data_IF_023625920039
#
_entry.id   IF_023625920039
#
_cell.length_a   1.000
_cell.length_b   1.000
_cell.length_c   1.000
_cell.angle_alpha   90.00
_cell.angle_beta   90.00
_cell.angle_gamma   90.00
#
_symmetry.space_group_name_H-M   'P 1'
#
loop_
_entity.id
_entity.type
_entity.pdbx_description
1 polymer ?
#
# COMPACT_ATOMS: atom_id res chain seq x y z
N UNK A 1 -17.37 18.11 -14.96
CA UNK A 1 -17.17 17.32 -14.19
C UNK A 1 -16.88 18.50 -13.19
N UNK A 2 -17.55 18.61 -11.79
CA UNK A 2 -16.94 19.30 -10.74
C UNK A 2 -15.58 18.83 -10.31
N UNK A 3 -14.79 20.36 -10.17
CA UNK A 3 -13.52 20.14 -9.43
C UNK A 3 -13.41 19.04 -8.41
N UNK A 4 -14.19 19.27 -6.84
CA UNK A 4 -14.50 18.66 -5.57
C UNK A 4 -14.78 17.50 -6.22
N UNK A 5 -15.53 16.95 -7.28
CA UNK A 5 -15.54 15.71 -7.44
C UNK A 5 -14.56 14.39 -8.12
N UNK A 6 -14.05 15.29 -8.89
CA UNK A 6 -12.86 14.80 -9.18
C UNK A 6 -11.54 14.19 -8.63
N UNK A 7 -10.92 13.06 -8.71
CA UNK A 7 -9.94 12.66 -8.06
C UNK A 7 -8.29 12.27 -9.05
N UNK A 8 -7.87 12.81 -8.88
CA UNK A 8 -6.52 12.49 -9.86
C UNK A 8 -5.96 11.05 -9.57
N UNK A 9 -5.91 10.46 -10.78
CA UNK A 9 -5.80 8.96 -10.54
C UNK A 9 -4.44 9.11 -10.59
N UNK A 10 -3.20 8.07 -9.56
CA UNK A 10 -2.19 8.74 -9.44
C UNK A 10 -1.58 6.57 -9.42
N UNK A 11 -0.18 6.40 -10.05
CA UNK A 11 0.40 5.21 -10.11
C UNK A 11 1.40 4.91 -8.87
N UNK A 12 1.02 4.52 -8.71
CA UNK A 12 2.82 3.66 -8.09
C UNK A 12 3.75 2.76 -8.75
N UNK A 13 3.59 2.76 -10.06
CA UNK A 13 4.16 1.64 -11.17
C UNK A 13 4.35 2.64 -11.97
N UNK A 14 5.24 2.52 -12.80
CA UNK A 14 5.93 2.68 -14.27
C UNK A 14 5.63 2.02 -15.54
N UNK A 15 6.23 2.33 -16.51
CA UNK A 15 5.94 1.44 -17.62
C UNK A 15 7.05 2.05 -18.60
N UNK A 16 7.54 0.98 -19.32
CA UNK A 16 8.57 1.70 -20.42
C UNK A 16 9.45 0.10 -20.70
N UNK A 17 10.66 -0.11 -22.01
CA UNK A 17 11.32 -1.00 -21.99
C UNK A 17 12.25 -1.79 -21.04
N UNK A 18 11.54 -2.08 -19.42
CA UNK A 18 12.16 -2.89 -18.56
C UNK A 18 11.57 -4.36 -18.15
N UNK A 19 12.66 -5.38 -18.54
CA UNK A 19 12.78 -6.81 -18.24
C UNK A 19 11.71 -6.89 -17.42
N UNK A 20 10.93 -7.97 -17.41
CA UNK A 20 10.01 -8.51 -16.53
C UNK A 20 10.64 -8.84 -15.30
N UNK A 21 10.50 -8.33 -14.53
CA UNK A 21 11.25 -8.02 -12.92
C UNK A 21 10.16 -9.56 -12.13
N UNK A 22 10.78 -10.70 -11.30
CA UNK A 22 10.00 -12.00 -11.07
C UNK A 22 9.27 -11.38 -9.71
N UNK A 23 9.23 -10.42 -9.29
CA UNK A 23 8.77 -9.63 -7.87
C UNK A 23 7.26 -8.88 -7.75
N UNK A 24 6.77 -8.59 -8.78
CA UNK A 24 5.63 -8.10 -8.95
C UNK A 24 4.36 -9.27 -9.12
N UNK A 25 3.62 -9.53 -8.08
CA UNK A 25 2.66 -10.51 -8.09
C UNK A 25 1.97 -10.72 -9.44
N UNK A 26 1.94 -9.63 -10.08
CA UNK A 26 1.53 -9.74 -11.72
C UNK A 26 2.59 -10.45 -12.17
N UNK A 27 2.83 -11.46 -12.70
CA UNK A 27 3.81 -12.53 -13.48
C UNK A 27 4.97 -11.64 -14.27
N UNK A 28 5.80 -11.35 -13.86
CA UNK A 28 6.69 -10.21 -14.26
C UNK A 28 6.54 -9.50 -15.31
N UNK A 29 5.58 -8.87 -15.55
CA UNK A 29 5.22 -8.21 -16.92
C UNK A 29 6.91 -7.07 -17.33
N UNK A 30 7.06 -7.61 -19.00
CA UNK A 30 7.69 -6.69 -19.37
C UNK A 30 7.20 -5.69 -19.76
N UNK A 31 7.65 -4.45 -19.98
CA UNK A 31 6.24 -2.90 -19.77
C UNK A 31 6.52 -2.70 -18.59
N UNK A 32 6.21 -2.49 -17.34
CA UNK A 32 5.69 -2.57 -16.06
C UNK A 32 6.78 -2.36 -15.14
N UNK A 33 6.62 -1.58 -14.51
CA UNK A 33 7.62 -1.82 -12.67
C UNK A 33 6.99 -1.42 -11.52
N UNK A 34 6.80 -1.85 -10.37
CA UNK A 34 6.31 -1.26 -9.53
C UNK A 34 7.37 -0.40 -8.85
N UNK A 35 6.85 1.07 -7.87
CA UNK A 35 8.00 1.54 -7.53
C UNK A 35 8.45 0.76 -6.65
N UNK A 36 8.34 -0.09 -5.93
CA UNK A 36 9.40 -1.04 -5.04
C UNK A 36 10.60 -1.64 -6.06
N UNK A 37 10.36 -1.99 -7.08
CA UNK A 37 11.30 -2.52 -8.25
C UNK A 37 11.93 -1.49 -8.63
N UNK A 38 11.54 -0.26 -8.81
CA UNK A 38 12.17 0.65 -9.49
C UNK A 38 13.36 0.78 -8.32
N UNK A 39 13.59 0.67 -7.45
CA UNK A 39 14.25 0.84 -6.01
C UNK A 39 15.48 0.21 -6.51
N UNK A 40 14.95 -1.06 -6.84
CA UNK A 40 15.91 -2.70 -6.88
C UNK A 40 16.90 -2.13 -8.51
N UNK A 41 16.04 -1.39 -9.56
CA UNK A 41 16.73 -1.37 -10.03
C UNK A 41 17.71 -0.19 -10.34
N UNK A 42 17.67 0.69 -9.68
CA UNK A 42 18.67 2.30 -9.35
C UNK A 42 19.65 1.58 -8.22
N UNK A 43 19.32 0.61 -7.21
CA UNK A 43 20.57 0.88 -6.10
C UNK A 43 20.83 -0.14 -6.55
N UNK A 44 21.06 -1.74 -7.04
CA UNK A 44 20.84 -2.72 -7.30
C UNK A 44 21.51 -3.09 -8.12
N UNK A 45 20.67 -2.74 -9.32
CA UNK A 45 21.79 -3.22 -10.48
C UNK A 45 22.06 -1.52 -11.28
N UNK A 46 22.02 -0.73 -10.57
CA UNK A 46 23.18 0.71 -10.95
C UNK A 46 22.61 1.35 -11.73
N UNK A 47 21.04 1.44 -12.25
CA UNK A 47 20.72 2.11 -13.15
C UNK A 47 20.26 3.38 -12.45
N UNK A 48 20.29 4.73 -13.18
CA UNK A 48 20.14 5.98 -12.79
C UNK A 48 18.73 6.61 -13.13
N UNK A 49 18.26 7.47 -12.04
CA UNK A 49 17.13 8.25 -12.13
C UNK A 49 17.71 9.02 -12.56
N UNK A 50 16.40 10.12 -13.69
CA UNK A 50 17.01 11.19 -14.59
C UNK A 50 15.86 11.65 -13.99
N UNK A 51 15.50 12.98 -14.03
CA UNK A 51 14.20 13.77 -13.84
C UNK A 51 14.47 14.41 -15.04
N UNK A 52 12.80 14.39 -15.46
CA UNK A 52 12.09 15.42 -16.74
C UNK A 52 11.84 16.69 -16.26
N UNK A 53 12.80 17.75 -16.46
CA UNK A 53 11.86 18.44 -15.99
C UNK A 53 10.96 19.44 -16.05
N UNK A 54 10.30 19.54 -17.58
CA UNK A 54 9.04 19.69 -18.56
C UNK A 54 7.97 18.87 -17.99
N UNK A 55 8.35 17.82 -17.88
CA UNK A 55 6.75 16.65 -17.44
C UNK A 55 6.72 16.67 -15.56
N UNK A 56 7.83 17.30 -15.14
CA UNK A 56 8.13 17.14 -13.58
C UNK A 56 7.98 15.60 -12.78
N UNK A 57 8.25 14.56 -13.55
CA UNK A 57 8.66 13.09 -13.51
C UNK A 57 10.00 12.95 -13.99
N UNK A 58 10.48 11.66 -12.72
CA UNK A 58 11.32 10.63 -12.97
C UNK A 58 11.18 9.98 -13.98
N UNK A 59 12.45 8.93 -14.84
CA UNK A 59 12.62 7.92 -15.46
C UNK A 59 13.94 7.41 -15.22
N UNK A 60 13.72 6.33 -15.36
CA UNK A 60 15.03 4.98 -15.16
C UNK A 60 15.75 5.21 -16.37
N UNK A 61 16.94 5.09 -16.59
CA UNK A 61 17.70 5.26 -17.05
C UNK A 61 18.87 4.15 -17.07
N UNK A 62 19.01 3.28 -18.45
CA UNK A 62 20.05 1.70 -18.20
C UNK A 62 21.98 2.28 -18.27
N UNK A 63 22.55 1.32 -18.24
CA UNK A 63 23.63 1.61 -18.36
C UNK A 63 24.62 1.87 -19.31
N UNK A 64 24.00 2.12 -20.69
CA UNK A 64 24.62 3.02 -21.80
C UNK A 64 23.43 4.45 -22.07
N UNK A 65 22.84 4.94 -21.08
CA UNK A 65 21.87 6.02 -20.99
C UNK A 65 20.74 5.96 -21.57
N UNK A 66 20.27 5.35 -21.81
CA UNK A 66 19.01 5.39 -22.73
C UNK A 66 17.65 4.88 -22.06
N UNK A 67 16.42 5.50 -22.05
CA UNK A 67 15.93 5.65 -21.01
C UNK A 67 14.97 4.24 -20.95
N UNK A 68 14.62 3.70 -19.78
CA UNK A 68 14.18 2.86 -19.36
C UNK A 68 12.76 2.34 -19.73
N UNK A 69 12.45 3.11 -18.22
CA UNK A 69 10.52 3.41 -17.53
C UNK A 69 10.96 4.94 -16.92
N UNK A 70 9.18 5.49 -17.19
CA UNK A 70 8.88 6.57 -16.87
C UNK A 70 8.15 5.78 -15.35
N UNK A 71 8.53 6.58 -14.13
CA UNK A 71 8.31 6.03 -12.62
C UNK A 71 7.75 7.20 -12.12
N UNK A 72 7.08 7.10 -10.74
CA UNK A 72 6.94 8.10 -9.61
C UNK A 72 7.87 7.71 -8.94
N UNK A 73 8.27 8.80 -8.37
CA UNK A 73 8.93 9.36 -6.84
C UNK A 73 8.08 10.19 -5.98
N UNK A 74 8.48 10.50 -4.88
CA UNK A 74 8.31 11.18 -3.76
C UNK A 74 8.41 12.69 -4.52
N UNK A 75 9.22 12.77 -5.05
CA UNK A 75 9.38 14.51 -5.68
C UNK A 75 8.05 14.37 -6.45
N UNK A 76 7.88 13.78 -7.41
CA UNK A 76 6.65 13.89 -8.83
C UNK A 76 5.09 13.67 -7.92
N UNK A 77 5.09 12.96 -6.86
CA UNK A 77 3.62 13.20 -6.25
C UNK A 77 3.91 14.05 -4.87
N UNK A 78 5.15 15.01 -5.00
CA UNK A 78 5.02 15.83 -4.30
C UNK A 78 4.28 16.89 -5.39
N UNK A 79 4.52 17.17 -6.63
CA UNK A 79 4.24 17.90 -7.46
C UNK A 79 2.96 17.93 -8.02
N UNK A 80 2.11 16.56 -7.94
CA UNK A 80 0.84 16.15 -8.28
C UNK A 80 -0.11 16.37 -7.07
N UNK A 81 0.55 16.09 -6.07
CA UNK A 81 -0.42 16.84 -4.88
C UNK A 81 -0.72 17.72 -4.38
N UNK A 82 0.37 18.68 -4.51
CA UNK A 82 0.22 20.33 -5.10
C UNK A 82 -0.55 20.74 -5.95
N UNK A 83 -0.81 19.72 -7.54
CA UNK A 83 -1.47 20.21 -8.41
C UNK A 83 -2.94 20.07 -8.23
N UNK A 84 -3.39 18.99 -7.08
CA UNK A 84 -4.53 18.59 -6.70
C UNK A 84 -5.30 20.01 -5.98
N UNK A 85 -4.15 20.62 -4.85
CA UNK A 85 -4.52 21.67 -4.22
C UNK A 85 -4.78 22.57 -4.77
N UNK A 86 -3.69 23.28 -5.94
CA UNK A 86 -4.08 23.83 -6.80
C UNK A 86 -5.33 24.76 -7.34
N UNK A 87 -5.77 23.18 -7.81
CA UNK A 87 -6.73 22.95 -8.81
C UNK A 87 -8.48 22.95 -7.90
N UNK A 88 -7.97 22.85 -6.62
CA UNK A 88 -9.62 22.04 -6.12
C UNK A 88 -9.71 20.88 -6.46
N UNK A 89 -9.13 20.00 -6.69
CA UNK A 89 -9.71 19.05 -7.02
C UNK A 89 -10.08 18.34 -5.92
N UNK A 90 -11.01 17.26 -5.93
CA UNK A 90 -11.92 16.41 -4.78
C UNK A 90 -10.43 15.63 -4.02
N UNK A 91 -9.16 15.26 -5.05
CA UNK A 91 -8.49 14.32 -4.07
C UNK A 91 -7.59 13.75 -5.02
N UNK A 92 -7.07 12.32 -4.55
CA UNK A 92 -6.39 11.49 -4.97
C UNK A 92 -6.56 10.20 -5.00
N UNK A 93 -6.68 9.79 -6.33
CA UNK A 93 -7.15 8.17 -6.32
C UNK A 93 -5.80 7.48 -6.20
N UNK A 94 -5.15 6.15 -6.25
CA UNK A 94 -4.13 5.55 -6.26
C UNK A 94 -4.01 4.36 -6.31
N UNK A 95 -2.97 3.75 -8.00
CA UNK A 95 -3.18 2.47 -7.99
C UNK A 95 -1.26 2.32 -7.97
N UNK A 96 -1.42 1.05 -7.20
CA UNK A 96 -2.31 0.97 -6.29
C UNK A 96 -1.00 0.32 -4.75
N UNK A 97 -1.90 -0.12 -3.83
CA UNK A 97 -1.16 0.09 -2.58
C UNK A 97 -0.11 -0.94 -2.26
N UNK A 98 -0.26 -1.99 -2.75
CA UNK A 98 0.65 -3.03 -3.18
C UNK A 98 1.91 -2.75 -3.66
N UNK A 99 2.23 -1.61 -4.54
CA UNK A 99 2.93 -1.43 -5.83
C UNK A 99 3.77 -0.35 -5.14
N UNK A 100 3.93 0.68 -4.37
CA UNK A 100 4.62 1.90 -3.52
C UNK A 100 5.58 0.30 -2.38
N UNK A 101 6.39 1.28 -1.93
CA UNK A 101 7.25 0.37 -0.88
C UNK A 101 6.32 0.12 0.48
N UNK A 102 5.67 -0.74 0.10
CA UNK A 102 4.45 -0.83 1.46
C UNK A 102 5.36 -1.96 2.80
N UNK A 103 6.51 -2.30 2.62
CA UNK A 103 7.28 -2.74 4.03
C UNK A 103 8.27 -1.73 4.55
N UNK A 104 8.87 -0.97 3.22
CA UNK A 104 9.48 0.24 3.76
C UNK A 104 11.11 -0.09 3.65
N UNK A 105 11.20 -1.36 2.80
CA UNK A 105 12.67 -2.12 2.40
C UNK A 105 13.73 -1.95 1.93
N UNK A 106 12.53 -1.37 0.46
CA UNK A 106 13.29 -1.57 -0.73
C UNK A 106 14.02 0.00 -0.81
N UNK A 107 13.02 1.03 -0.59
CA UNK A 107 13.77 2.50 -1.26
C UNK A 107 14.23 3.03 0.11
N UNK A 108 14.29 2.80 1.15
CA UNK A 108 15.00 3.55 2.54
C UNK A 108 14.26 4.80 2.61
N UNK A 109 12.99 5.02 2.64
CA UNK A 109 11.81 6.19 2.45
C UNK A 109 11.07 5.68 3.57
N UNK A 110 11.36 4.78 4.07
CA UNK A 110 9.98 4.00 5.00
C UNK A 110 8.72 3.64 4.08
N UNK A 111 7.84 3.15 5.27
CA UNK A 111 6.59 2.10 4.43
C UNK A 111 5.47 3.19 3.35
N UNK A 112 5.37 3.24 2.73
CA UNK A 112 4.22 3.74 1.79
C UNK A 112 4.49 5.24 1.60
N UNK A 113 6.42 5.36 0.39
CA UNK A 113 6.54 7.08 0.91
C UNK A 113 5.60 7.70 -0.45
N UNK A 114 5.26 6.71 -1.46
CA UNK A 114 4.48 7.41 -2.64
C UNK A 114 3.23 7.84 -1.72
N UNK A 115 2.73 6.63 -0.95
CA UNK A 115 1.08 7.41 -0.52
C UNK A 115 0.99 8.27 0.81
N UNK A 116 2.36 8.33 1.48
CA UNK A 116 2.69 9.12 2.57
C UNK A 116 2.45 10.71 2.03
N UNK A 117 3.53 10.83 1.07
CA UNK A 117 3.69 12.23 0.48
C UNK A 117 2.55 12.57 -0.43
N UNK A 118 1.35 12.33 -0.79
CA UNK A 118 0.29 12.31 -1.01
C UNK A 118 -0.65 13.07 -0.01
N UNK A 119 -0.50 12.38 0.99
CA UNK A 119 -1.55 12.40 2.23
C UNK A 119 -1.07 13.60 3.05
N UNK A 120 0.12 13.54 3.10
CA UNK A 120 1.27 14.67 3.84
C UNK A 120 0.86 15.90 3.60
N UNK A 121 0.60 15.99 1.48
CA UNK A 121 0.51 17.43 1.30
C UNK A 121 -0.76 17.89 1.07
N UNK A 122 -1.50 17.11 0.64
CA UNK A 122 -3.03 17.42 0.57
C UNK A 122 -3.21 17.62 2.37
N UNK A 123 -3.46 16.87 3.59
CA UNK A 123 -3.22 17.33 4.69
C UNK A 123 -2.52 18.44 5.34
N UNK A 124 -1.39 18.85 4.55
CA UNK A 124 -0.56 20.28 4.96
C UNK A 124 0.21 19.56 5.95
N UNK A 125 0.33 18.75 6.26
CA UNK A 125 1.55 17.70 6.91
C UNK A 125 2.91 17.67 6.85
N UNK A 126 3.67 18.66 6.06
CA UNK A 126 4.59 18.46 5.47
C UNK A 126 5.99 18.04 6.03
N UNK A 127 6.40 18.28 7.39
CA UNK A 127 6.81 17.52 8.61
C UNK A 127 6.96 16.11 8.30
N UNK A 128 5.88 15.18 7.81
CA UNK A 128 5.33 14.04 7.53
C UNK A 128 6.50 13.58 6.53
N UNK A 129 7.00 14.37 5.20
CA UNK A 129 7.00 14.27 3.93
C UNK A 129 8.70 13.40 4.16
N UNK A 130 8.20 11.99 3.58
CA UNK A 130 9.41 10.67 3.68
C UNK A 130 10.88 11.51 3.18
N UNK A 131 11.46 10.87 2.99
CA UNK A 131 13.10 11.52 2.22
C UNK A 131 12.84 11.19 0.87
N UNK A 132 13.33 12.46 -0.17
CA UNK A 132 13.31 12.21 -1.33
C UNK A 132 14.28 11.25 -2.29
N UNK A 133 15.66 11.20 -1.54
CA UNK A 133 16.71 10.16 -1.53
C UNK A 133 16.51 8.73 -1.41
N UNK A 134 17.15 7.81 -2.41
CA UNK A 134 17.12 6.41 -2.11
C UNK A 134 18.08 5.95 -1.11
N UNK A 135 18.13 4.73 -1.18
CA UNK A 135 19.10 4.01 -0.49
C UNK A 135 20.82 4.10 -1.46
N UNK A 136 21.30 4.04 -0.50
CA UNK A 136 22.68 4.37 -0.96
C UNK A 136 23.53 2.99 -1.48
N UNK A 137 22.74 1.82 -0.91
CA UNK A 137 23.73 0.63 -0.84
C UNK A 137 22.27 -0.29 -1.31
N UNK A 138 22.73 -1.44 -1.50
CA UNK A 138 21.03 -2.57 -2.01
C UNK A 138 21.00 -2.99 -1.33
N UNK A 139 19.22 -2.98 -0.61
CA UNK A 139 19.40 -4.17 0.57
C UNK A 139 18.86 -5.50 0.11
N UNK A 140 19.62 -6.18 -0.37
CA UNK A 140 19.87 -7.63 -0.92
C UNK A 140 19.83 -8.76 0.55
N UNK A 141 19.23 -8.47 1.86
CA UNK A 141 18.92 -9.39 2.55
C UNK A 141 17.63 -9.14 2.53
N UNK A 142 17.05 -8.26 2.22
CA UNK A 142 15.11 -8.45 1.73
C UNK A 142 14.60 -8.69 0.79
N UNK A 143 15.57 -8.37 -0.28
CA UNK A 143 14.99 -9.01 -1.57
C UNK A 143 15.09 -10.67 -2.04
N UNK A 144 15.91 -11.46 -1.58
CA UNK A 144 16.19 -12.86 -2.12
C UNK A 144 15.23 -13.50 -1.28
N UNK A 145 14.36 -13.12 -0.58
CA UNK A 145 13.18 -13.93 0.18
C UNK A 145 12.01 -13.37 -0.04
N UNK A 146 12.12 -12.91 -0.61
CA UNK A 146 10.60 -11.88 -1.26
C UNK A 146 10.01 -12.73 -2.32
N UNK A 147 9.18 -13.48 -1.67
CA UNK A 147 7.72 -13.76 -2.69
C UNK A 147 6.98 -13.19 -2.62
N UNK A 148 6.75 -12.43 -3.41
CA UNK A 148 4.97 -12.25 -3.89
C UNK A 148 4.15 -13.16 -3.85
N UNK A 149 3.15 -12.93 -2.47
CA UNK A 149 1.99 -13.47 -2.44
C UNK A 149 1.01 -13.83 -3.47
N UNK A 150 0.86 -14.91 -4.15
CA UNK A 150 0.14 -15.17 -5.75
C UNK A 150 -0.94 -15.38 -5.74
N UNK A 151 -1.72 -14.71 -4.84
CA UNK A 151 -3.01 -15.10 -4.05
C UNK A 151 -3.47 -13.79 -3.27
N UNK A 152 -3.75 -12.53 -3.93
CA UNK A 152 -5.36 -11.90 -4.09
C UNK A 152 -5.27 -11.31 -5.25
N UNK A 153 -6.21 -12.50 -5.85
CA UNK A 153 -7.01 -11.67 -6.48
C UNK A 153 -8.06 -10.78 -6.45
N UNK A 154 -8.50 -9.78 -6.67
CA UNK A 154 -9.04 -8.78 -6.22
C UNK A 154 -10.26 -9.87 -5.75
N UNK A 155 -10.62 -9.54 -4.68
CA UNK A 155 -11.71 -10.40 -3.94
C UNK A 155 -13.01 -9.04 -4.51
N UNK A 156 -13.81 -9.38 -5.44
CA UNK A 156 -15.06 -8.94 -6.18
C UNK A 156 -15.99 -9.05 -4.80
N UNK A 157 -16.15 -7.79 -4.23
CA UNK A 157 -16.83 -7.48 -3.00
C UNK A 157 -18.48 -7.82 -4.05
N UNK A 158 -19.13 -9.09 -3.71
CA UNK A 158 -20.32 -9.64 -3.84
C UNK A 158 -21.37 -8.28 -3.33
N UNK A 159 -22.28 -7.76 -4.28
CA UNK A 159 -22.74 -6.32 -3.91
C UNK A 159 -23.77 -6.35 -2.61
N UNK A 160 -23.67 -6.11 -1.38
CA UNK A 160 -24.35 -6.66 -0.54
C UNK A 160 -26.03 -6.32 -0.72
N UNK A 161 -26.03 -7.72 -0.92
CA UNK A 161 -27.71 -7.55 -1.04
C UNK A 161 -28.49 -7.88 0.31
N UNK A 162 -27.95 -7.68 1.16
CA UNK A 162 -28.79 -7.36 2.42
C UNK A 162 -28.73 -5.59 3.17
N UNK A 163 -29.98 -5.53 3.10
CA UNK A 163 -29.62 -3.66 3.92
C UNK A 163 -28.93 -4.15 4.87
N UNK A 164 -28.76 -3.12 5.54
CA UNK A 164 -28.11 -3.25 7.15
C UNK A 164 -29.55 -2.96 7.60
N UNK A 165 -29.62 -4.19 8.43
CA UNK A 165 -30.58 -4.15 9.53
C UNK A 165 -30.41 -2.96 10.26
N UNK A 166 -30.93 -1.83 10.76
CA UNK A 166 -30.38 -0.75 11.95
C UNK A 166 -30.40 -1.53 12.94
N UNK A 167 -29.29 -2.02 13.60
CA UNK A 167 -28.97 -2.45 14.64
C UNK A 167 -29.41 -1.17 15.94
N UNK A 168 -30.54 -1.48 16.83
CA UNK A 168 -30.06 -0.21 17.68
C UNK A 168 -29.79 -0.06 18.66
N UNK A 169 -28.72 0.82 18.34
CA UNK A 169 -27.95 1.32 20.09
C UNK A 169 -28.55 0.87 21.21
N UNK A 170 -28.76 -0.34 21.70
CA UNK A 170 -28.93 -0.46 22.83
C UNK A 170 -27.56 -0.74 23.57
N UNK A 171 -27.37 -0.27 24.90
CA UNK A 171 -26.04 0.16 25.23
C UNK A 171 -24.95 -0.60 26.44
N UNK A 172 -26.23 -2.41 25.55
CA UNK A 172 -24.73 -3.32 25.68
C UNK A 172 -23.82 -3.59 25.00
N UNK A 173 -22.60 -3.88 25.11
CA UNK A 173 -21.79 -4.37 23.80
C UNK A 173 -22.36 -6.13 23.44
N UNK A 174 -21.64 -6.37 22.20
CA UNK A 174 -21.73 -7.81 21.68
C UNK A 174 -21.07 -8.68 23.03
N UNK A 175 -22.25 -9.75 23.26
CA UNK A 175 -22.25 -10.39 23.96
C UNK A 175 -21.05 -11.59 23.96
N UNK A 176 -20.14 -12.35 24.79
CA UNK A 176 -19.07 -13.08 24.70
C UNK A 176 -19.46 -13.68 23.06
N UNK A 177 -20.23 -14.75 23.30
CA UNK A 177 -20.72 -15.51 22.41
C UNK A 177 -20.90 -15.39 21.31
N UNK A 178 -21.27 -14.52 20.68
CA UNK A 178 -20.87 -13.96 19.20
C UNK A 178 -20.15 -13.43 18.37
N UNK A 179 -18.71 -13.76 19.15
CA UNK A 179 -17.76 -13.48 18.73
C UNK A 179 -17.26 -14.05 17.79
N UNK A 180 -17.24 -15.26 17.64
CA UNK A 180 -16.45 -16.57 17.00
C UNK A 180 -17.63 -16.92 16.17
N UNK A 181 -18.60 -16.81 15.65
CA UNK A 181 -19.31 -17.20 14.46
C UNK A 181 -19.08 -16.61 13.70
N UNK A 182 -18.99 -15.23 13.76
CA UNK A 182 -18.79 -14.27 12.33
C UNK A 182 -17.45 -14.44 11.80
N UNK A 183 -16.43 -14.47 12.98
CA UNK A 183 -14.66 -13.96 12.87
C UNK A 183 -13.73 -15.48 12.24
N UNK A 184 -14.59 -16.53 12.34
CA UNK A 184 -13.94 -18.14 11.99
C UNK A 184 -12.38 -17.68 13.11
N UNK A 185 -11.86 -19.19 13.02
CA UNK A 185 -10.41 -19.16 13.59
C UNK A 185 -9.73 -18.53 13.54
N UNK A 186 -9.07 -17.75 14.65
CA UNK A 186 -8.14 -16.98 14.89
C UNK A 186 -8.15 -16.61 16.50
N UNK A 187 -7.19 -15.45 16.68
CA UNK A 187 -6.83 -14.53 17.27
C UNK A 187 -7.57 -13.17 17.48
N UNK A 188 -8.80 -12.57 18.22
CA UNK A 188 -9.76 -11.43 17.83
C UNK A 188 -9.39 -10.68 19.24
N UNK A 189 -9.39 -9.02 19.03
CA UNK A 189 -9.50 -8.52 20.53
C UNK A 189 -10.55 -8.68 20.63
N UNK A 190 -10.17 -8.31 22.42
CA UNK A 190 -11.63 -8.03 22.98
C UNK A 190 -12.38 -6.76 22.82
N UNK A 191 -13.48 -6.60 21.88
CA UNK A 191 -13.73 -5.34 21.60
C UNK A 191 -14.12 -4.43 22.88
N UNK A 192 -14.05 -5.20 24.39
CA UNK A 192 -14.42 -3.98 25.43
C UNK A 192 -13.39 -3.92 26.37
N UNK A 193 -12.34 -5.11 26.74
CA UNK A 193 -11.24 -4.98 26.96
C UNK A 193 -9.90 -5.09 26.44
N UNK A 194 -9.33 -4.21 26.07
CA UNK A 194 -7.87 -4.23 25.50
C UNK A 194 -6.37 -5.10 26.47
N UNK A 195 -7.15 -5.89 27.50
CA UNK A 195 -5.74 -6.98 28.10
C UNK A 195 -6.38 -8.41 27.56
N UNK A 196 -7.58 -8.01 27.07
CA UNK A 196 -7.89 -9.40 26.89
C UNK A 196 -8.65 -9.76 25.05
N UNK A 197 -8.34 -11.17 24.37
CA UNK A 197 -8.57 -11.30 23.21
C UNK A 197 -9.36 -13.03 23.19
N UNK A 198 -10.12 -13.18 22.45
CA UNK A 198 -10.82 -14.40 22.05
C UNK A 198 -10.05 -15.05 21.57
N UNK A 199 -9.93 -16.39 21.51
CA UNK A 199 -9.30 -17.61 21.01
C UNK A 199 -10.64 -18.51 20.34
N UNK A 200 -10.58 -18.46 19.09
CA UNK A 200 -12.31 -18.94 18.55
C UNK A 200 -11.44 -20.12 17.60
N UNK A 201 -11.88 -21.13 18.16
CA UNK A 201 -11.55 -22.48 17.48
C UNK A 201 -12.96 -23.14 16.80
N UNK A 202 -13.23 -23.75 15.76
CA UNK A 202 -14.72 -24.19 14.85
C UNK A 202 -13.97 -25.66 15.00
N UNK A 203 -14.72 -26.60 15.40
CA UNK A 203 -15.12 -28.27 15.51
C UNK A 203 -16.31 -28.84 14.11
N UNK A 204 -16.27 -28.81 13.48
CA UNK A 204 -17.65 -28.81 12.60
C UNK A 204 -18.47 -27.90 12.19
N UNK A 205 -19.29 -27.39 12.54
CA UNK A 205 -20.77 -26.47 12.72
C UNK A 205 -20.55 -25.92 13.80
N UNK A 206 -19.79 -26.39 15.04
CA UNK A 206 -19.44 -26.07 16.77
C UNK A 206 -18.61 -24.70 16.62
N UNK A 207 -18.48 -23.88 17.01
CA UNK A 207 -17.59 -22.97 17.70
C UNK A 207 -17.08 -23.05 19.26
N UNK A 208 -15.75 -23.28 19.69
CA UNK A 208 -15.49 -23.12 20.68
C UNK A 208 -14.69 -21.91 21.48
N UNK A 209 -15.09 -20.80 22.02
CA UNK A 209 -14.95 -19.56 22.69
C UNK A 209 -13.97 -19.57 23.96
N UNK A 210 -12.95 -18.99 23.74
CA UNK A 210 -12.13 -19.17 25.13
C UNK A 210 -11.45 -17.77 24.82
N UNK A 211 -12.13 -16.73 26.13
CA UNK A 211 -11.49 -15.68 26.27
C UNK A 211 -9.91 -15.97 26.97
N UNK A 212 -8.72 -14.79 26.94
CA UNK A 212 -7.27 -14.90 27.02
C UNK A 212 -7.03 -13.87 27.80
N UNK A 213 -6.05 -13.63 28.46
CA UNK A 213 -5.59 -12.39 28.77
C UNK A 213 -4.21 -11.92 28.21
N UNK A 214 -4.16 -11.12 28.10
CA UNK A 214 -2.73 -10.71 27.36
C UNK A 214 -2.00 -10.53 28.50
N UNK A 215 -1.02 -11.37 28.93
CA UNK A 215 0.01 -11.51 29.84
C UNK A 215 1.38 -10.68 29.16
N UNK A 216 1.46 -9.68 29.44
CA UNK A 216 2.87 -8.70 29.10
C UNK A 216 3.98 -9.23 30.12
N UNK A 217 4.61 -9.46 29.41
CA UNK A 217 6.14 -9.77 29.94
C UNK A 217 7.16 -8.89 29.95
#
# INVERSE_FOLDING_TARGET
MPANKMMLGLGTYGRGDTPAMPYTGFKGESGFVAYYESCIQIVCEKMKETWDAKQLVPFITGPYNQPKAGVENVRSMKYKANYIKQNNLGGAMIWTLDMDDFRGQFCCQGKFPLIKTIKAVLHGQLKLLPKEKMCSTCPTKEYKDFKPNSQSQPQTTEKPTKKPKKSKRDAEGPTPEDVCEELKDGQWPDPTDCKSYFLCRGVGSQWGEQKREICYA
#
